data_IF_409599357463
#
_entry.id   IF_409599357463
#
_cell.length_a   1.000
_cell.length_b   1.000
_cell.length_c   1.000
_cell.angle_alpha   90.00
_cell.angle_beta   90.00
_cell.angle_gamma   90.00
#
_symmetry.space_group_name_H-M   'P 1'
#
loop_
_entity.id
_entity.type
_entity.pdbx_description
1 polymer ?
#
# COMPACT_ATOMS: atom_id res chain seq x y z
N UNK A 1 4.61 -15.19 27.65
CA UNK A 1 3.20 -14.51 26.33
C UNK A 1 4.19 -13.63 26.12
N UNK A 2 4.15 -13.68 24.43
CA UNK A 2 5.08 -12.85 23.58
C UNK A 2 4.45 -11.72 23.57
N UNK A 3 5.50 -10.43 23.51
CA UNK A 3 4.78 -9.14 23.05
C UNK A 3 4.09 -9.08 21.87
N UNK A 4 3.18 -7.94 22.78
CA UNK A 4 2.11 -7.26 20.88
C UNK A 4 2.97 -6.80 20.22
N UNK A 5 2.96 -7.83 19.30
CA UNK A 5 3.45 -7.03 17.90
C UNK A 5 2.48 -6.32 16.76
N UNK A 6 2.27 -4.85 17.05
CA UNK A 6 1.34 -3.79 16.54
C UNK A 6 1.31 -4.29 14.93
N UNK A 7 3.09 -4.35 14.12
CA UNK A 7 2.64 -4.22 12.80
C UNK A 7 2.21 -5.80 12.21
N UNK A 8 2.43 -6.97 13.03
CA UNK A 8 2.12 -8.20 12.51
C UNK A 8 -0.02 -8.18 13.02
N UNK A 9 -0.26 -7.80 14.43
CA UNK A 9 -1.35 -7.91 14.66
C UNK A 9 -2.51 -6.75 13.64
N UNK A 10 -2.10 -5.49 13.66
CA UNK A 10 -2.53 -4.60 12.76
C UNK A 10 -2.68 -4.54 11.34
N UNK A 11 -1.26 -4.64 10.81
CA UNK A 11 -1.29 -3.91 9.24
C UNK A 11 -0.20 -5.73 8.70
N UNK A 12 -0.81 -6.89 9.24
CA UNK A 12 -0.21 -8.10 8.94
C UNK A 12 0.64 -8.67 8.45
N UNK A 13 1.92 -7.29 9.06
CA UNK A 13 3.14 -8.18 8.03
C UNK A 13 4.20 -8.62 9.51
N UNK A 14 4.48 -9.81 8.94
CA UNK A 14 4.70 -11.19 10.09
C UNK A 14 6.39 -10.43 10.63
N UNK A 15 6.81 -11.14 11.42
CA UNK A 15 8.42 -11.02 12.13
C UNK A 15 9.41 -11.29 10.78
N UNK A 16 8.84 -12.38 10.06
CA UNK A 16 10.13 -12.45 9.04
C UNK A 16 10.07 -10.96 7.99
N UNK A 17 9.08 -10.35 8.11
CA UNK A 17 9.62 -9.57 7.20
C UNK A 17 9.61 -7.89 7.87
N UNK A 18 10.18 -7.99 9.03
CA UNK A 18 10.14 -6.70 9.76
C UNK A 18 11.68 -6.55 9.88
N UNK A 19 12.02 -5.33 9.64
CA UNK A 19 11.51 -4.34 9.76
C UNK A 19 10.77 -3.65 8.21
N UNK A 20 9.63 -3.13 8.10
CA UNK A 20 8.90 -3.06 7.00
C UNK A 20 9.54 -2.27 6.07
N UNK A 21 9.48 -1.99 4.47
CA UNK A 21 9.86 -1.08 3.88
C UNK A 21 8.74 0.06 3.77
N UNK A 22 8.70 0.84 3.65
CA UNK A 22 7.38 2.26 3.31
C UNK A 22 6.65 2.15 2.18
N UNK A 23 6.75 0.77 1.48
CA UNK A 23 5.91 0.44 0.34
C UNK A 23 4.88 -0.67 1.28
N UNK A 24 5.53 -1.84 1.88
CA UNK A 24 5.31 -3.12 2.56
C UNK A 24 4.14 -2.33 3.80
N UNK A 25 4.59 -1.21 4.60
CA UNK A 25 4.24 -0.64 5.46
C UNK A 25 2.69 0.41 5.24
N UNK A 26 2.32 1.09 3.92
CA UNK A 26 1.26 1.13 3.11
C UNK A 26 0.47 -0.27 2.72
N UNK A 27 1.07 -1.15 2.67
CA UNK A 27 0.67 -2.04 1.79
C UNK A 27 0.18 -2.01 0.27
N UNK A 28 1.74 -1.30 -0.34
CA UNK A 28 1.16 -0.70 -1.99
C UNK A 28 2.25 -2.16 -2.51
N UNK A 29 2.26 -2.54 -3.63
CA UNK A 29 3.48 -2.90 -4.42
C UNK A 29 4.36 -2.20 -4.50
N UNK A 30 5.72 -2.90 -4.61
CA UNK A 30 7.28 -2.35 -4.66
C UNK A 30 7.24 -0.89 -5.90
N UNK A 31 7.94 0.31 -5.43
CA UNK A 31 7.82 1.26 -6.69
C UNK A 31 6.67 1.07 -7.44
N UNK A 32 5.74 1.06 -6.32
CA UNK A 32 4.25 2.14 -6.71
C UNK A 32 4.74 3.03 -7.42
N UNK A 33 4.02 3.68 -8.74
CA UNK A 33 3.95 4.63 -9.48
C UNK A 33 3.10 5.69 -9.55
N UNK A 34 2.02 5.28 -9.13
CA UNK A 34 0.37 5.98 -9.49
C UNK A 34 0.38 6.68 -7.95
N UNK A 35 0.73 8.03 -7.62
CA UNK A 35 0.37 9.10 -6.28
C UNK A 35 -0.86 8.79 -6.18
N UNK A 36 -1.98 8.24 -6.61
CA UNK A 36 -3.08 8.22 -5.97
C UNK A 36 -3.44 7.04 -5.41
N UNK A 37 -3.11 5.96 -5.59
CA UNK A 37 -2.32 4.83 -5.28
C UNK A 37 -2.31 5.08 -4.19
N UNK A 38 -1.38 5.42 -3.74
CA UNK A 38 -0.08 5.57 -2.69
C UNK A 38 -1.15 6.31 -1.54
N UNK A 39 -2.08 7.60 -2.31
CA UNK A 39 -2.51 8.39 -1.09
C UNK A 39 -3.50 7.14 -0.63
N UNK A 40 -4.32 6.58 -1.24
CA UNK A 40 -5.45 6.11 -1.06
C UNK A 40 -5.01 4.93 -0.03
N UNK A 41 -3.87 3.88 -0.22
CA UNK A 41 -3.05 3.15 0.67
C UNK A 41 -2.95 3.74 2.13
N UNK A 42 -2.52 4.59 2.19
CA UNK A 42 -1.69 5.59 3.30
C UNK A 42 -2.89 5.90 3.90
N UNK A 43 -4.57 6.71 3.13
CA UNK A 43 -5.50 6.85 4.40
C UNK A 43 -6.06 5.58 4.57
N UNK A 44 -6.37 4.71 3.97
CA UNK A 44 -7.02 3.37 4.64
C UNK A 44 -5.94 3.00 5.76
N UNK A 45 -4.45 2.48 5.63
CA UNK A 45 -3.90 1.93 7.03
C UNK A 45 -4.11 3.05 8.21
N UNK A 46 -4.21 4.16 7.83
CA UNK A 46 -3.83 5.41 8.68
C UNK A 46 -5.68 5.38 9.34
N UNK A 47 -6.12 4.97 8.41
CA UNK A 47 -7.84 4.92 9.41
C UNK A 47 -8.29 3.52 10.15
N UNK A 48 -7.41 2.62 9.71
CA UNK A 48 -7.29 1.17 10.72
C UNK A 48 -7.26 1.42 11.40
N UNK A 49 -5.39 1.97 11.73
CA UNK A 49 -4.59 1.97 12.63
C UNK A 49 -5.34 2.66 13.68
N UNK A 50 -6.08 3.90 13.37
CA UNK A 50 -7.11 4.94 13.96
C UNK A 50 -7.55 4.45 15.21
N UNK A 51 -8.25 3.31 14.59
CA UNK A 51 -9.21 2.50 15.72
C UNK A 51 -8.88 1.78 16.46
N UNK A 52 -7.55 1.74 16.75
CA UNK A 52 -6.65 1.34 18.38
C UNK A 52 -6.40 2.62 19.36
N UNK A 53 -6.75 3.56 18.65
CA UNK A 53 -6.17 5.01 19.59
C UNK A 53 -6.89 4.90 21.11
N UNK A 54 -8.01 4.35 21.28
CA UNK A 54 -8.59 4.02 22.50
C UNK A 54 -8.61 2.98 23.44
N UNK A 55 -7.46 2.14 23.24
CA UNK A 55 -7.45 1.23 23.65
C UNK A 55 -6.19 0.80 24.26
N UNK A 56 -5.63 -0.30 25.02
CA UNK A 56 -4.07 -0.80 25.75
C UNK A 56 -2.72 -0.14 24.87
N UNK A 57 -3.51 -0.32 23.56
CA UNK A 57 -1.76 -0.33 22.88
C UNK A 57 -1.84 0.87 22.37
N UNK A 58 -2.85 1.64 22.84
CA UNK A 58 -2.90 3.46 22.37
C UNK A 58 -1.26 4.18 22.05
N UNK A 59 -0.56 3.85 22.49
CA UNK A 59 1.08 4.26 22.84
C UNK A 59 1.40 3.57 21.29
N UNK A 60 1.14 2.47 21.12
CA UNK A 60 2.01 1.66 19.72
C UNK A 60 1.10 2.34 18.12
N UNK A 61 -0.55 2.44 18.73
CA UNK A 61 -1.18 2.73 17.76
C UNK A 61 -0.71 4.17 17.20
N UNK A 62 -0.54 5.07 18.08
CA UNK A 62 0.35 6.83 17.92
C UNK A 62 1.45 6.33 17.04
N UNK A 63 2.38 6.25 17.48
CA UNK A 63 3.70 5.39 17.00
C UNK A 63 3.49 5.10 15.28
N UNK A 64 2.71 4.21 15.12
CA UNK A 64 2.40 3.19 13.75
C UNK A 64 1.68 4.44 12.95
N UNK A 65 0.53 5.52 13.21
CA UNK A 65 0.40 6.65 13.06
C UNK A 65 1.38 7.57 12.27
N UNK A 66 2.20 7.92 13.08
CA UNK A 66 3.58 8.78 12.65
C UNK A 66 4.40 7.84 11.47
N UNK A 67 4.51 6.63 11.45
CA UNK A 67 5.61 5.86 10.70
C UNK A 67 4.67 6.10 9.35
N UNK A 68 3.54 5.42 9.12
CA UNK A 68 2.48 5.47 8.28
C UNK A 68 2.13 7.27 7.33
N UNK A 69 2.31 8.15 8.47
CA UNK A 69 2.51 9.62 7.67
C UNK A 69 3.52 9.99 7.37
N UNK A 70 5.02 9.49 7.77
CA UNK A 70 6.12 9.54 7.03
C UNK A 70 6.10 9.12 6.19
N UNK A 71 5.67 8.11 6.08
CA UNK A 71 5.51 7.00 4.45
C UNK A 71 5.05 8.02 3.44
N UNK A 72 3.86 8.25 3.67
CA UNK A 72 2.96 8.90 2.83
C UNK A 72 3.66 10.02 2.42
N UNK A 73 3.81 10.75 3.30
CA UNK A 73 5.16 12.31 2.78
C UNK A 73 6.11 11.93 1.97
N UNK A 74 7.19 10.92 2.49
CA UNK A 74 8.15 10.39 1.98
C UNK A 74 7.68 10.15 0.29
N UNK A 75 6.68 8.45 0.04
CA UNK A 75 6.41 8.32 -0.94
C UNK A 75 5.65 9.52 -2.20
N UNK A 76 4.87 10.34 -1.26
CA UNK A 76 3.95 10.99 -2.56
C UNK A 76 4.84 12.32 -2.92
N UNK A 77 6.13 12.78 -2.21
CA UNK A 77 7.22 13.48 -3.05
C UNK A 77 7.74 13.24 -3.72
N UNK A 78 7.89 13.34 -5.05
CA UNK A 78 8.80 12.80 -5.71
C UNK A 78 9.74 12.65 -5.88
N UNK A 79 10.85 13.98 -5.61
CA UNK A 79 12.10 13.99 -4.96
C UNK A 79 12.42 12.66 -3.88
N UNK A 80 11.88 13.04 -2.93
CA UNK A 80 11.80 11.86 -2.18
C UNK A 80 11.58 10.59 -2.50
N UNK A 81 10.79 10.18 -2.77
CA UNK A 81 10.64 8.83 -3.58
C UNK A 81 11.43 8.52 -4.38
N UNK A 82 12.05 9.44 -5.07
CA UNK A 82 13.20 8.83 -6.31
C UNK A 82 14.64 8.34 -5.04
N UNK A 83 14.95 9.35 -4.26
CA UNK A 83 16.04 8.94 -3.42
C UNK A 83 16.02 7.56 -2.94
N UNK A 84 14.51 7.48 -2.23
CA UNK A 84 14.23 6.06 -1.20
C UNK A 84 14.10 5.13 -2.37
N UNK A 85 13.85 5.14 -3.31
CA UNK A 85 13.81 3.67 -4.49
C UNK A 85 14.73 3.58 -5.32
N UNK A 86 15.89 4.51 -5.39
CA UNK A 86 17.44 4.33 -5.16
C UNK A 86 17.89 3.35 -4.30
N UNK A 87 18.07 4.05 -2.74
CA UNK A 87 18.60 2.95 -1.90
C UNK A 87 17.95 1.86 -2.08
N UNK A 88 16.43 1.71 -1.72
CA UNK A 88 15.86 0.57 -2.07
C UNK A 88 16.16 -0.50 -2.80
N UNK A 89 16.50 -0.24 -3.84
CA UNK A 89 17.10 -1.32 -4.91
C UNK A 89 18.56 -1.36 -4.88
N UNK A 90 19.22 -0.76 -4.38
CA UNK A 90 20.72 -0.87 -4.04
C UNK A 90 20.63 -2.08 -2.68
N UNK A 91 19.73 -1.65 -1.64
CA UNK A 91 19.76 -2.76 -0.59
C UNK A 91 18.98 -4.14 -1.15
N UNK A 92 18.12 -4.18 -1.86
CA UNK A 92 17.68 -5.58 -2.59
C UNK A 92 18.66 -6.35 -3.37
N UNK A 93 19.12 -5.14 -4.36
CA UNK A 93 20.31 -5.85 -5.08
C UNK A 93 21.51 -6.48 -4.17
N UNK A 94 22.11 -5.61 -3.20
CA UNK A 94 23.62 -6.36 -2.47
C UNK A 94 22.21 -7.56 -1.39
N UNK A 95 21.10 -8.29 -1.46
CA UNK A 95 21.10 -9.08 -0.64
C UNK A 95 21.19 -10.36 -1.21
N UNK A 96 22.33 -11.31 -0.52
CA UNK A 96 22.79 -12.56 -1.40
C UNK A 96 21.33 -13.77 -2.04
N UNK A 97 21.78 -14.21 -3.25
CA UNK A 97 20.76 -14.89 -3.68
C UNK A 97 20.37 -16.57 -2.57
N UNK A 98 21.47 -16.61 -1.73
CA UNK A 98 21.07 -17.98 -0.28
C UNK A 98 19.34 -17.56 0.32
N UNK A 99 19.61 -16.32 0.61
CA UNK A 99 18.02 -16.15 0.84
C UNK A 99 17.02 -16.12 -0.04
N UNK A 100 17.08 -16.07 -1.50
CA UNK A 100 16.13 -16.14 -2.02
C UNK A 100 15.28 -17.73 -2.02
N UNK A 101 16.09 -18.77 -2.35
CA UNK A 101 16.50 -19.88 -2.53
C UNK A 101 15.83 -20.89 -1.04
N UNK A 102 15.90 -20.02 0.03
CA UNK A 102 14.85 -20.64 1.31
C UNK A 102 13.25 -20.08 1.33
N UNK A 103 13.29 -19.65 0.25
CA UNK A 103 11.64 -18.75 0.25
C UNK A 103 10.78 -19.60 -0.49
N UNK A 104 11.63 -20.08 -1.48
CA UNK A 104 11.10 -21.12 -2.91
C UNK A 104 10.76 -22.48 -2.87
N UNK A 105 11.49 -22.57 -1.54
CA UNK A 105 11.78 -24.41 -1.25
C UNK A 105 10.81 -24.74 0.18
N UNK A 106 9.08 -24.95 -0.18
CA UNK A 106 8.74 -25.68 0.30
C UNK A 106 7.28 -25.98 -0.30
N UNK A 107 7.40 -26.57 -1.82
CA UNK A 107 6.08 -27.60 -1.87
C UNK A 107 6.93 -28.88 -1.40
N UNK A 108 6.93 -30.34 -0.37
CA UNK A 108 7.62 -31.19 -0.43
C UNK A 108 7.03 -31.79 -1.85
N UNK A 109 8.08 -32.40 -2.71
CA UNK A 109 7.46 -33.19 -3.90
C UNK A 109 6.76 -34.50 -3.36
N UNK A 110 5.46 -34.82 -3.62
CA UNK A 110 4.46 -35.51 -3.85
C UNK A 110 5.35 -36.53 -4.01
N UNK A 111 5.03 -37.60 -3.71
CA UNK A 111 5.63 -38.84 -4.22
C UNK A 111 5.05 -39.31 -5.87
N UNK A 112 5.61 -39.82 -6.82
CA UNK A 112 5.07 -39.88 -8.11
C UNK A 112 3.98 -41.16 -7.99
N UNK A 113 3.02 -40.74 -8.13
CA UNK A 113 1.79 -41.61 -8.17
C UNK A 113 2.30 -41.93 -9.65
N UNK A 114 1.73 -43.36 -9.78
CA UNK A 114 1.93 -44.08 -11.35
C UNK A 114 0.74 -43.63 -12.05
N UNK A 115 0.95 -43.43 -13.67
CA UNK A 115 -0.26 -43.35 -14.26
C UNK A 115 -0.90 -44.64 -14.33
N UNK A 116 -2.39 -44.34 -13.75
CA UNK A 116 -3.16 -45.70 -14.20
C UNK A 116 -3.50 -45.57 -15.52
N UNK A 117 -3.40 -46.55 -16.28
CA UNK A 117 -3.44 -46.54 -17.26
C UNK A 117 -4.93 -47.18 -17.75
N UNK A 118 -5.72 -45.69 -18.46
CA UNK A 118 -6.85 -45.73 -19.17
C UNK A 118 -7.99 -46.80 -19.32
N UNK A 119 -9.11 -46.90 -19.00
CA UNK A 119 -9.88 -47.87 -19.85
C UNK A 119 -10.96 -46.57 -20.12
N UNK A 120 -10.51 -46.38 -21.56
CA UNK A 120 -11.58 -45.91 -22.53
C UNK A 120 -12.65 -46.80 -22.57
N UNK A 121 -14.22 -46.66 -22.44
CA UNK A 121 -15.57 -47.26 -22.75
C UNK A 121 -15.92 -46.05 -23.37
N UNK A 122 -16.23 -46.79 -24.93
CA UNK A 122 -16.60 -45.83 -26.29
C UNK A 122 -18.29 -45.63 -25.58
N UNK A 123 -18.92 -44.51 -26.02
CA UNK A 123 -19.89 -43.85 -26.75
C UNK A 123 -21.00 -45.10 -27.24
N UNK A 124 -22.55 -44.93 -27.27
CA UNK A 124 -22.96 -43.59 -28.09
C UNK A 124 -24.29 -42.81 -27.12
N UNK A 125 -24.78 -41.88 -27.93
CA UNK A 125 -25.86 -41.71 -27.77
C UNK A 125 -26.02 -39.98 -27.81
N UNK A 126 -26.45 -38.88 -28.45
CA UNK A 126 -27.70 -38.97 -29.74
C UNK A 126 -28.61 -38.43 -28.65
N UNK A 127 -29.00 -36.65 -28.35
CA UNK A 127 -30.27 -36.78 -29.31
C UNK A 127 -29.76 -34.82 -29.58
N UNK A 128 -29.46 -33.74 -30.34
CA UNK A 128 -30.78 -32.64 -30.70
C UNK A 128 -30.42 -31.94 -29.19
N UNK A 129 -29.88 -30.83 -30.09
CA UNK A 129 -30.51 -28.76 -29.54
C UNK A 129 -32.04 -28.96 -30.10
N UNK A 130 -32.70 -28.00 -29.79
CA UNK A 130 -32.75 -26.74 -30.68
C UNK A 130 -33.15 -25.70 -29.38
N UNK A 131 -32.55 -24.46 -29.87
CA UNK A 131 -33.12 -23.08 -29.80
C UNK A 131 -34.58 -22.97 -29.50
N UNK A 132 -34.35 -22.18 -27.97
CA UNK A 132 -35.48 -21.84 -27.66
C UNK A 132 -35.77 -20.18 -27.14
N UNK A 133 -35.94 -19.08 -27.94
CA UNK A 133 -36.24 -17.99 -27.98
C UNK A 133 -37.31 -17.36 -27.17
N UNK A 134 -37.26 -16.87 -26.05
CA UNK A 134 -38.20 -16.47 -25.02
C UNK A 134 -38.60 -14.91 -24.96
N UNK A 135 -39.13 -14.22 -25.91
CA UNK A 135 -38.82 -12.49 -25.79
C UNK A 135 -40.34 -12.47 -25.40
N UNK A 136 -39.97 -12.05 -23.96
CA UNK A 136 -41.48 -11.36 -23.52
C UNK A 136 -41.21 -10.01 -22.94
N UNK A 137 -42.12 -9.14 -23.66
CA UNK A 137 -42.05 -7.53 -23.82
C UNK A 137 -43.05 -7.68 -22.42
N UNK A 138 -42.87 -6.54 -21.32
CA UNK A 138 -43.43 -6.22 -20.56
C UNK A 138 -44.06 -4.39 -20.90
N UNK A 139 -45.05 -4.29 -21.71
CA UNK A 139 -45.62 -3.02 -21.57
C UNK A 139 -46.45 -2.33 -21.01
N UNK A 140 -45.98 -0.87 -20.41
CA UNK A 140 -46.52 -0.22 -19.86
C UNK A 140 -46.47 1.47 -19.63
N UNK A 141 -46.67 2.00 -20.10
CA UNK A 141 -47.64 3.08 -20.34
C UNK A 141 -46.94 4.66 -18.98
N UNK A 142 -47.19 5.55 -19.59
CA UNK A 142 -47.34 6.68 -18.70
C UNK A 142 -46.38 7.95 -18.64
N UNK A 143 -45.98 8.32 -19.56
CA UNK A 143 -45.21 9.76 -19.67
C UNK A 143 -46.14 10.67 -19.07
N UNK A 144 -46.07 12.37 -19.08
CA UNK A 144 -44.84 13.35 -20.00
C UNK A 144 -44.76 14.39 -18.74
N UNK A 145 -43.41 14.85 -19.22
CA UNK A 145 -43.54 16.26 -18.85
C UNK A 145 -43.10 17.18 -17.88
N UNK A 146 -41.81 17.62 -17.68
CA UNK A 146 -41.48 18.92 -16.83
C UNK A 146 -39.51 19.32 -16.98
N UNK A 147 -39.48 19.72 -18.31
CA UNK A 147 -39.15 21.11 -18.35
C UNK A 147 -37.99 21.74 -17.77
N UNK A 148 -36.88 22.16 -18.70
CA UNK A 148 -36.02 23.01 -17.86
C UNK A 148 -35.02 22.80 -16.95
N UNK A 149 -33.48 23.34 -16.88
CA UNK A 149 -33.08 23.78 -17.19
C UNK A 149 -31.30 23.94 -17.40
N UNK A 150 -31.42 25.01 -18.54
CA UNK A 150 -29.66 25.35 -18.72
C UNK A 150 -29.24 26.08 -17.92
N UNK A 151 -28.61 25.71 -16.83
CA UNK A 151 -27.16 26.84 -16.52
C UNK A 151 -25.69 26.03 -16.89
N UNK A 152 -24.81 26.86 -17.71
CA UNK A 152 -23.43 26.95 -17.15
C UNK A 152 -22.89 27.24 -16.48
N UNK A 153 -21.75 26.87 -16.26
CA UNK A 153 -20.53 26.99 -16.08
C UNK A 153 -18.92 25.95 -16.23
N UNK A 154 -19.10 25.67 -17.46
CA UNK A 154 -17.21 25.46 -17.88
C UNK A 154 -16.36 26.68 -17.10
N UNK A 155 -15.90 26.74 -15.99
CA UNK A 155 -14.79 27.84 -15.72
C UNK A 155 -14.29 26.60 -14.69
N UNK A 156 -12.54 26.73 -14.97
CA UNK A 156 -11.37 27.17 -14.08
C UNK A 156 -10.96 25.87 -13.32
N UNK A 157 -9.93 25.13 -13.81
CA UNK A 157 -9.19 24.31 -13.24
C UNK A 157 -8.45 26.18 -12.50
N UNK A 158 -7.95 26.33 -11.47
CA UNK A 158 -7.20 27.32 -10.91
C UNK A 158 -6.33 26.58 -9.66
N UNK A 159 -5.25 25.98 -10.07
CA UNK A 159 -4.16 26.36 -9.54
C UNK A 159 -3.89 27.12 -8.20
N UNK A 160 -3.95 26.24 -6.66
CA UNK A 160 -3.55 27.36 -5.78
C UNK A 160 -2.60 26.28 -4.90
N UNK A 161 -1.00 26.94 -5.95
CA UNK A 161 0.28 27.12 -5.33
C UNK A 161 0.20 28.36 -4.73
N UNK A 162 0.97 28.42 -3.38
CA UNK A 162 1.61 29.33 -3.01
C UNK A 162 0.74 29.84 -1.60
N UNK A 163 0.38 29.71 -0.58
CA UNK A 163 0.39 30.59 0.87
C UNK A 163 0.37 29.23 1.63
N UNK A 164 1.84 29.12 2.62
CA UNK A 164 2.12 30.28 3.56
C UNK A 164 4.08 29.60 3.64
N UNK A 165 4.59 30.71 3.38
CA UNK A 165 6.09 31.23 3.69
C UNK A 165 5.84 32.30 4.48
N UNK A 166 6.07 32.43 5.74
CA UNK A 166 6.48 33.04 6.67
C UNK A 166 6.12 32.82 8.02
N UNK A 167 6.98 33.03 8.69
CA UNK A 167 7.50 32.81 10.54
C UNK A 167 7.63 31.05 11.00
N UNK A 168 9.23 30.89 10.91
CA UNK A 168 9.87 29.79 11.53
C UNK A 168 11.07 29.87 11.11
N UNK A 169 11.36 31.44 11.93
CA UNK A 169 12.87 31.64 11.65
C UNK A 169 13.58 31.80 12.99
N UNK A 170 13.58 30.84 13.50
CA UNK A 170 13.90 31.18 15.12
C UNK A 170 14.10 29.45 15.90
N UNK A 171 13.77 28.60 15.30
CA UNK A 171 13.75 27.39 15.77
C UNK A 171 15.34 26.73 15.08
N UNK A 172 15.54 27.49 14.07
CA UNK A 172 16.57 26.33 12.88
C UNK A 172 18.00 27.06 13.65
N UNK A 173 18.47 28.09 13.84
CA UNK A 173 19.17 28.63 14.59
C UNK A 173 20.02 27.74 16.13
N UNK A 174 18.51 27.49 16.49
CA UNK A 174 19.32 26.69 18.48
C UNK A 174 19.98 25.30 17.52
N UNK A 175 19.25 24.82 17.39
CA UNK A 175 19.36 23.31 16.64
C UNK A 175 21.35 23.23 16.05
N UNK A 176 21.03 24.21 15.02
CA UNK A 176 22.65 24.42 14.39
C UNK A 176 23.91 24.92 15.82
N UNK A 177 23.20 25.20 16.29
CA UNK A 177 24.42 25.59 18.10
C UNK A 177 24.69 24.18 19.06
N UNK A 178 23.70 24.02 19.18
CA UNK A 178 23.69 22.12 19.55
C UNK A 178 24.00 21.29 19.10
N UNK A 179 24.37 21.19 17.96
CA UNK A 179 24.87 20.27 16.87
C UNK A 179 26.22 20.73 16.69
N UNK A 180 27.20 21.65 16.64
CA UNK A 180 28.27 22.27 16.96
C UNK A 180 29.05 21.70 18.07
N UNK A 181 27.94 21.80 19.47
CA UNK A 181 29.24 21.82 20.64
C UNK A 181 29.12 20.19 20.89
N UNK A 182 28.25 19.27 20.35
CA UNK A 182 28.72 17.63 20.40
C UNK A 182 29.63 17.75 19.47
N UNK A 183 29.90 17.57 18.34
CA UNK A 183 30.98 17.85 17.26
C UNK A 183 32.21 18.01 17.84
N UNK A 184 32.38 18.88 18.72
CA UNK A 184 33.82 19.58 19.77
C UNK A 184 34.30 18.18 20.47
N UNK A 185 33.12 18.28 21.74
CA UNK A 185 33.71 16.87 22.62
C UNK A 185 33.62 16.01 21.88
N UNK A 186 33.70 15.46 20.95
CA UNK A 186 33.57 14.00 20.35
C UNK A 186 34.94 13.45 19.87
N UNK A 187 36.06 14.98 19.45
CA UNK A 187 36.79 15.00 19.11
C UNK A 187 38.51 15.15 20.33
N UNK A 188 38.37 14.22 21.18
CA UNK A 188 39.74 13.84 21.99
C UNK A 188 41.03 13.41 20.86
N UNK A 189 42.04 14.48 20.07
CA UNK A 189 43.35 13.93 19.60
C UNK A 189 44.05 14.19 21.05
N UNK A 190 45.14 13.85 21.33
CA UNK A 190 46.28 13.54 21.80
C UNK A 190 45.97 12.67 23.71
#
# INVERSE_FOLDING_TARGET
>A
MGAFDPYWKWLGIPPAEQPPNLYRLLGVGLFESDPEVIANAADRQMVHVRSYQGGRHSDLSQKLLNELAAARVCLLDPAKKAAYDEQLRRQLSSQPPAQAALRSVSVPAAPPVPPVTQTASALPGSVASPLGAASVAVTGVGGPAGTASVAASRRSRRNNRTRHVALLSVGVLLLAALGLLVLVASNPAV
#
